data_IF_715085955996
#
_entry.id   IF_715085955996
#
_cell.length_a   1.000
_cell.length_b   1.000
_cell.length_c   1.000
_cell.angle_alpha   90.00
_cell.angle_beta   90.00
_cell.angle_gamma   90.00
#
_symmetry.space_group_name_H-M   'P 1'
#
loop_
_entity.id
_entity.type
_entity.pdbx_description
1 polymer ?
#
# COMPACT_ATOMS: atom_id res chain seq x y z
N UNK A 1 -24.04 -54.37 11.50
CA UNK A 1 -22.86 -53.66 11.64
C UNK A 1 -22.98 -52.37 11.80
N UNK A 2 -22.76 -52.33 13.23
CA UNK A 2 -22.88 -50.44 13.77
C UNK A 2 -21.80 -49.93 13.00
N UNK A 3 -21.80 -48.79 12.58
CA UNK A 3 -20.45 -48.32 11.88
C UNK A 3 -19.85 -47.82 13.48
N UNK A 4 -18.14 -47.32 13.32
CA UNK A 4 -17.68 -46.60 14.48
C UNK A 4 -18.00 -45.73 14.68
N UNK A 5 -18.76 -45.11 15.53
CA UNK A 5 -18.95 -43.60 15.78
C UNK A 5 -17.79 -42.40 15.96
N UNK A 6 -16.76 -43.29 15.90
CA UNK A 6 -15.42 -41.75 15.17
C UNK A 6 -15.30 -41.99 13.86
N UNK A 7 -15.62 -42.64 12.57
CA UNK A 7 -16.22 -42.84 11.33
C UNK A 7 -16.87 -41.75 10.80
N UNK A 8 -17.97 -41.60 11.66
CA UNK A 8 -19.21 -40.81 11.56
C UNK A 8 -18.58 -39.75 11.76
N UNK A 9 -17.93 -39.08 13.16
CA UNK A 9 -17.23 -37.93 13.28
C UNK A 9 -16.74 -37.46 12.73
N UNK A 10 -15.56 -38.42 11.72
CA UNK A 10 -14.62 -37.92 10.88
C UNK A 10 -15.51 -37.30 9.75
N UNK A 11 -16.97 -37.80 9.09
CA UNK A 11 -17.38 -37.93 7.84
C UNK A 11 -18.05 -36.44 7.91
N UNK A 12 -18.54 -36.56 9.16
CA UNK A 12 -19.51 -35.01 9.60
C UNK A 12 -18.36 -33.85 9.08
N UNK A 13 -17.15 -34.03 9.84
CA UNK A 13 -16.39 -32.91 9.79
C UNK A 13 -15.64 -32.46 8.58
N UNK A 14 -15.59 -33.33 7.44
CA UNK A 14 -15.34 -33.82 5.94
C UNK A 14 -16.56 -32.81 5.24
N UNK A 15 -18.15 -33.41 5.49
CA UNK A 15 -18.76 -32.47 5.37
C UNK A 15 -18.93 -30.84 5.50
N UNK A 16 -18.58 -30.44 6.62
CA UNK A 16 -18.56 -29.13 6.86
C UNK A 16 -17.55 -28.42 6.40
N UNK A 17 -16.26 -28.95 6.44
CA UNK A 17 -15.06 -28.53 5.75
C UNK A 17 -15.35 -28.31 4.18
N UNK A 18 -16.01 -29.52 3.37
CA UNK A 18 -16.32 -29.20 1.87
C UNK A 18 -17.41 -28.27 1.88
N UNK A 19 -18.73 -27.95 2.72
CA UNK A 19 -19.49 -26.57 2.34
C UNK A 19 -18.79 -25.69 2.57
N UNK A 20 -17.88 -25.42 3.78
CA UNK A 20 -17.25 -23.95 4.20
C UNK A 20 -16.23 -23.58 3.14
N UNK A 21 -15.71 -24.52 2.40
CA UNK A 21 -14.80 -23.94 1.10
C UNK A 21 -15.60 -24.43 -0.23
N UNK A 22 -16.21 -25.00 -0.33
CA UNK A 22 -17.23 -24.38 -1.75
C UNK A 22 -17.91 -23.06 -1.34
N UNK A 23 -18.73 -22.90 -0.26
CA UNK A 23 -19.17 -21.08 -0.25
C UNK A 23 -18.56 -20.62 -0.04
N UNK A 24 -16.97 -20.54 0.70
CA UNK A 24 -15.78 -19.63 0.20
C UNK A 24 -15.50 -19.34 -1.20
N UNK A 25 -15.28 -20.55 -2.02
CA UNK A 25 -14.56 -20.55 -3.85
C UNK A 25 -16.36 -19.92 -4.59
N UNK A 26 -17.48 -20.35 -4.31
CA UNK A 26 -18.45 -19.35 -4.81
C UNK A 26 -18.18 -17.84 -4.12
N UNK A 27 -18.43 -17.38 -3.25
CA UNK A 27 -17.97 -16.41 -2.76
C UNK A 27 -16.96 -15.50 -3.87
N UNK A 28 -16.00 -15.94 -4.22
CA UNK A 28 -15.05 -15.54 -4.68
C UNK A 28 -15.21 -15.30 -6.45
N UNK A 29 -15.46 -17.03 -6.85
CA UNK A 29 -15.98 -16.37 -8.17
C UNK A 29 -16.86 -15.58 -8.56
N UNK A 30 -17.94 -15.29 -7.69
CA UNK A 30 -19.21 -14.07 -7.72
C UNK A 30 -18.72 -13.22 -7.70
N UNK A 31 -17.22 -12.66 -6.48
CA UNK A 31 -16.68 -11.48 -6.93
C UNK A 31 -15.73 -11.28 -8.48
N UNK A 32 -15.30 -12.39 -8.44
CA UNK A 32 -14.53 -11.97 -10.31
C UNK A 32 -15.72 -11.79 -10.95
N UNK A 33 -16.51 -12.34 -11.42
CA UNK A 33 -17.51 -11.97 -12.17
C UNK A 33 -18.39 -10.19 -11.76
N UNK A 34 -18.80 -10.30 -10.93
CA UNK A 34 -18.57 -8.68 -10.65
C UNK A 34 -17.54 -7.53 -11.15
N UNK A 35 -16.38 -7.91 -11.02
CA UNK A 35 -15.03 -7.22 -11.20
C UNK A 35 -15.19 -7.21 -12.53
N UNK A 36 -15.44 -8.17 -13.02
CA UNK A 36 -15.27 -8.15 -14.35
C UNK A 36 -16.69 -7.67 -15.48
N UNK A 37 -17.51 -7.18 -14.95
CA UNK A 37 -18.49 -6.71 -15.40
C UNK A 37 -18.52 -4.50 -15.28
N UNK A 38 -17.59 -4.92 -14.22
CA UNK A 38 -17.10 -2.76 -14.11
C UNK A 38 -16.47 -2.77 -15.29
N UNK A 39 -17.19 -1.67 -16.57
CA UNK A 39 -16.55 -0.87 -17.11
C UNK A 39 -15.37 0.04 -16.34
N UNK A 40 -14.07 -0.11 -16.38
CA UNK A 40 -13.30 1.42 -15.70
C UNK A 40 -14.08 2.66 -16.79
N UNK A 41 -14.77 3.24 -15.80
CA UNK A 41 -14.87 4.56 -16.05
C UNK A 41 -13.30 5.36 -15.91
N UNK A 42 -12.92 5.59 -16.71
CA UNK A 42 -12.19 6.48 -16.84
C UNK A 42 -12.29 7.92 -17.05
N UNK A 43 -11.87 8.55 -16.03
CA UNK A 43 -12.14 9.63 -15.86
C UNK A 43 -11.91 10.17 -16.80
N UNK A 44 -12.63 11.28 -17.85
CA UNK A 44 -11.91 12.09 -18.57
C UNK A 44 -11.32 12.99 -17.79
N UNK A 45 -10.34 13.71 -18.11
CA UNK A 45 -9.49 14.60 -17.54
C UNK A 45 -9.53 15.26 -16.91
N UNK A 46 -9.19 15.90 -15.81
CA UNK A 46 -9.65 16.40 -15.08
C UNK A 46 -9.05 18.05 -15.57
N UNK A 47 -9.63 18.81 -15.30
CA UNK A 47 -9.30 20.39 -16.29
C UNK A 47 -8.20 21.02 -15.82
N UNK A 48 -8.26 20.63 -13.74
CA UNK A 48 -7.14 21.04 -12.96
C UNK A 48 -6.66 19.52 -12.27
N UNK A 49 -5.23 19.47 -12.06
CA UNK A 49 -4.87 18.30 -11.37
C UNK A 49 -5.20 18.92 -9.99
N UNK A 50 -5.88 18.14 -8.96
CA UNK A 50 -5.75 17.90 -7.63
C UNK A 50 -4.27 17.73 -6.83
N UNK A 51 -4.05 18.73 -5.76
CA UNK A 51 -2.92 18.47 -5.27
C UNK A 51 -2.57 17.33 -4.22
N UNK A 52 -2.02 16.51 -4.17
CA UNK A 52 -1.53 15.25 -4.08
C UNK A 52 -0.98 15.22 -2.85
N UNK A 53 -0.29 14.49 -1.98
CA UNK A 53 0.35 14.37 -1.13
C UNK A 53 0.80 12.36 -1.25
N UNK A 54 1.91 12.10 -1.48
CA UNK A 54 2.04 10.59 -1.49
C UNK A 54 3.14 9.96 -0.28
N UNK A 55 2.53 9.37 0.79
CA UNK A 55 2.81 8.66 1.60
C UNK A 55 3.40 7.39 1.67
N UNK A 56 4.59 7.39 1.63
CA UNK A 56 5.15 6.02 1.75
C UNK A 56 5.79 5.27 2.72
N UNK A 57 5.66 4.50 3.40
CA UNK A 57 5.35 4.16 4.79
C UNK A 57 6.40 3.01 5.01
N UNK A 58 7.75 3.09 5.33
CA UNK A 58 9.22 2.44 5.10
C UNK A 58 9.67 1.28 6.35
N UNK A 59 9.79 0.59 6.42
CA UNK A 59 10.88 0.34 7.68
C UNK A 59 11.26 -0.92 7.15
N UNK A 60 12.95 -0.70 7.56
CA UNK A 60 13.91 -1.72 7.50
C UNK A 60 13.80 -2.74 5.69
N UNK A 61 13.44 -1.44 4.94
CA UNK A 61 13.28 -2.40 3.53
C UNK A 61 14.30 -1.64 2.34
N UNK A 62 15.77 -1.57 3.06
CA UNK A 62 16.66 -0.93 1.90
C UNK A 62 16.97 -1.30 0.59
N UNK A 63 16.56 -2.31 0.20
CA UNK A 63 16.52 -3.30 -0.90
C UNK A 63 15.70 -3.05 -1.57
N UNK A 64 14.46 -2.59 -1.50
CA UNK A 64 13.08 -2.19 -2.82
C UNK A 64 12.97 -0.50 -1.82
N UNK A 65 13.29 0.25 -1.44
CA UNK A 65 13.13 1.32 -0.73
C UNK A 65 13.65 2.61 -1.97
N UNK A 66 14.50 2.70 -2.66
CA UNK A 66 15.36 3.37 -3.65
C UNK A 66 14.58 3.17 -5.05
N UNK A 67 14.16 1.80 -5.43
CA UNK A 67 13.29 1.62 -6.70
C UNK A 67 11.91 2.28 -6.45
N UNK A 68 11.05 2.06 -4.97
CA UNK A 68 9.63 2.75 -4.46
C UNK A 68 9.93 4.46 -5.07
N UNK A 69 11.01 5.15 -4.14
CA UNK A 69 10.91 6.34 -4.39
C UNK A 69 11.63 6.66 -5.73
N UNK A 70 12.42 6.32 -6.16
CA UNK A 70 12.47 6.32 -7.83
C UNK A 70 11.09 6.61 -9.15
N UNK A 71 10.63 5.49 -8.45
CA UNK A 71 9.35 5.48 -9.54
C UNK A 71 8.27 6.35 -9.21
N UNK A 72 7.84 6.32 -7.35
CA UNK A 72 6.86 7.43 -7.20
C UNK A 72 7.71 9.13 -8.09
N UNK A 73 8.88 9.23 -7.90
CA UNK A 73 9.31 10.28 -8.42
C UNK A 73 9.18 10.78 -9.85
N UNK A 74 9.35 9.50 -10.70
CA UNK A 74 8.72 9.28 -12.31
C UNK A 74 7.37 9.38 -12.48
N UNK A 75 6.56 9.32 -11.84
CA UNK A 75 5.11 9.87 -12.36
C UNK A 75 4.87 10.94 -12.95
N UNK A 76 4.14 10.84 -13.75
CA UNK A 76 3.88 11.76 -14.81
C UNK A 76 2.80 13.00 -13.94
N UNK A 77 3.14 13.69 -13.17
CA UNK A 77 2.05 14.38 -12.49
C UNK A 77 3.22 15.96 -11.94
N UNK A 78 2.01 17.05 -11.95
CA UNK A 78 2.80 18.58 -12.11
C UNK A 78 3.72 18.40 -10.39
N UNK A 79 4.98 19.03 -10.18
CA UNK A 79 5.56 18.87 -9.48
C UNK A 79 5.18 19.91 -8.03
N UNK A 80 4.49 20.85 -8.57
CA UNK A 80 3.38 21.59 -7.95
C UNK A 80 2.96 21.67 -7.06
N UNK A 81 2.49 20.24 -7.63
CA UNK A 81 0.68 20.07 -7.28
C UNK A 81 1.31 18.43 -6.37
N UNK A 82 2.75 18.11 -6.75
CA UNK A 82 2.78 16.52 -5.88
C UNK A 82 3.74 16.51 -4.77
N UNK A 83 3.01 16.36 -3.85
CA UNK A 83 4.19 16.23 -2.29
C UNK A 83 4.47 14.64 -2.14
N UNK A 84 5.82 14.61 -1.85
CA UNK A 84 6.34 13.42 -1.33
C UNK A 84 7.16 12.93 -0.27
N UNK A 85 6.12 12.11 1.03
CA UNK A 85 6.21 11.87 2.32
C UNK A 85 6.51 10.43 2.59
N UNK A 86 8.57 10.40 2.82
CA UNK A 86 8.65 9.34 3.03
C UNK A 86 8.45 8.70 4.68
N UNK A 87 7.86 8.14 5.36
CA UNK A 87 7.53 7.91 6.71
C UNK A 87 8.30 6.75 6.89
N UNK A 88 9.57 6.63 7.40
CA UNK A 88 10.69 6.03 8.00
C UNK A 88 10.59 5.72 9.32
N UNK A 89 10.28 4.15 9.46
CA UNK A 89 10.56 3.58 10.89
C UNK A 89 11.54 2.77 11.35
N UNK A 90 12.42 3.06 10.40
CA UNK A 90 13.81 2.18 10.08
C UNK A 90 14.54 2.09 11.29
N UNK A 91 15.62 1.40 11.64
CA UNK A 91 16.89 0.86 12.90
C UNK A 91 17.66 0.06 11.93
N UNK A 92 17.94 0.39 10.84
CA UNK A 92 18.54 -0.18 9.88
C UNK A 92 19.66 1.06 8.90
N UNK A 93 20.66 0.25 7.86
CA UNK A 93 20.94 1.14 6.73
C UNK A 93 19.85 1.89 5.77
N UNK A 94 18.68 1.19 5.87
CA UNK A 94 17.77 2.06 5.18
C UNK A 94 17.49 3.88 5.26
N UNK A 95 17.99 4.22 6.90
CA UNK A 95 17.51 5.18 6.99
C UNK A 95 18.71 6.24 5.95
N UNK A 96 20.03 5.76 6.37
CA UNK A 96 21.34 6.60 5.50
C UNK A 96 20.74 6.68 3.97
N UNK A 97 20.13 5.64 3.19
CA UNK A 97 19.71 5.28 2.51
C UNK A 97 18.66 6.40 1.51
N UNK A 98 17.78 6.47 2.40
CA UNK A 98 16.48 7.06 2.23
C UNK A 98 16.71 8.63 2.32
N UNK A 99 17.69 8.81 3.49
CA UNK A 99 17.95 11.01 3.71
C UNK A 99 18.83 11.05 2.31
N UNK A 100 19.82 9.75 2.09
CA UNK A 100 20.79 10.32 0.25
C UNK A 100 19.64 10.67 -0.65
N UNK A 101 18.71 9.46 -1.00
CA UNK A 101 17.38 9.64 -2.06
C UNK A 101 16.92 11.08 -1.87
N UNK A 102 16.26 11.64 -0.64
CA UNK A 102 15.52 12.83 -0.58
C UNK A 102 16.50 13.80 -0.77
N UNK A 103 17.78 14.41 -0.49
CA UNK A 103 18.49 14.69 -0.85
C UNK A 103 19.17 15.00 -2.15
N UNK A 104 19.16 13.61 -2.90
CA UNK A 104 19.06 13.80 -4.36
C UNK A 104 17.77 14.70 -5.28
N UNK A 105 16.31 14.12 -4.51
CA UNK A 105 15.78 14.30 -5.45
C UNK A 105 15.14 15.76 -5.01
N UNK A 106 15.45 16.26 -3.59
CA UNK A 106 14.98 17.75 -3.89
C UNK A 106 15.47 19.03 -4.26
N UNK A 107 17.17 18.07 -5.10
CA UNK A 107 17.99 19.37 -5.65
C UNK A 107 17.57 19.17 -6.98
N UNK A 108 17.00 17.75 -7.74
CA UNK A 108 16.10 17.83 -8.54
C UNK A 108 14.62 18.44 -8.82
N UNK A 109 14.26 19.38 -7.56
CA UNK A 109 13.28 20.38 -7.48
C UNK A 109 11.97 19.28 -7.33
N UNK A 110 11.89 18.26 -6.76
CA UNK A 110 10.83 17.57 -5.98
C UNK A 110 10.66 18.17 -4.37
N UNK A 111 9.22 17.89 -4.45
CA UNK A 111 8.91 18.46 -2.47
C UNK A 111 8.86 16.95 -2.23
N UNK A 112 9.92 16.66 -1.38
CA UNK A 112 9.93 15.10 -0.86
C UNK A 112 10.48 15.20 0.60
N UNK A 113 9.81 14.91 1.82
CA UNK A 113 10.53 15.28 2.85
C UNK A 113 10.90 13.40 3.71
N UNK A 114 11.72 13.71 4.06
CA UNK A 114 12.00 12.29 5.12
C UNK A 114 11.63 12.83 6.48
N UNK A 115 10.33 12.04 6.73
CA UNK A 115 9.28 12.06 8.23
C UNK A 115 10.19 10.80 8.91
N UNK A 116 10.74 11.27 10.19
CA UNK A 116 10.90 10.03 11.39
C UNK A 116 10.46 10.26 12.44
N UNK A 117 10.25 9.45 13.30
CA UNK A 117 9.16 9.64 14.46
C UNK A 117 9.99 8.72 15.39
N UNK A 118 9.71 9.40 16.95
CA UNK A 118 10.93 9.25 17.76
C UNK A 118 10.78 7.40 18.37
N UNK A 119 9.37 6.68 18.27
CA UNK A 119 8.95 5.69 18.76
C UNK A 119 7.65 5.05 17.11
N UNK A 120 7.73 3.52 16.88
CA UNK A 120 7.12 3.23 16.17
C UNK A 120 5.74 2.77 16.72
N UNK A 121 5.33 3.38 17.29
CA UNK A 121 3.90 3.15 18.25
C UNK A 121 2.76 3.40 17.00
N UNK A 122 1.75 2.22 17.11
CA UNK A 122 0.87 1.91 16.10
C UNK A 122 1.20 1.44 14.47
N UNK A 123 2.64 1.24 14.64
CA UNK A 123 3.17 0.08 13.46
C UNK A 123 3.08 1.45 11.85
N UNK A 124 2.80 1.33 10.94
CA UNK A 124 2.41 1.35 9.80
C UNK A 124 0.93 2.61 10.04
N UNK A 125 0.30 2.15 10.44
CA UNK A 125 -0.95 2.94 10.75
C UNK A 125 -0.70 4.33 11.71
N UNK A 126 0.20 4.22 12.44
CA UNK A 126 0.63 5.26 13.48
C UNK A 126 1.64 6.14 12.70
N UNK A 127 2.46 5.57 11.66
CA UNK A 127 3.27 6.20 10.56
C UNK A 127 1.88 7.22 9.80
N UNK A 128 1.44 6.91 8.98
CA UNK A 128 0.49 7.65 8.38
C UNK A 128 -0.73 8.36 9.53
N UNK A 129 -1.15 8.38 10.28
CA UNK A 129 -1.53 9.06 11.41
C UNK A 129 -0.76 10.12 11.68
N UNK A 130 0.55 9.87 12.03
CA UNK A 130 1.23 11.01 12.13
C UNK A 130 1.36 11.95 10.87
N UNK A 131 2.13 11.30 9.88
CA UNK A 131 2.04 11.88 8.69
C UNK A 131 1.00 13.21 8.66
N UNK A 132 -0.18 12.29 8.42
CA UNK A 132 -1.16 13.41 8.21
C UNK A 132 -1.80 14.77 9.09
N UNK A 133 -0.61 14.71 10.15
CA UNK A 133 -0.67 15.96 10.90
C UNK A 133 0.09 17.40 9.98
N UNK A 134 1.04 16.78 8.93
CA UNK A 134 1.67 17.70 7.87
C UNK A 134 1.15 17.84 6.48
N UNK A 135 -0.10 16.62 6.56
CA UNK A 135 -0.31 16.97 4.92
C UNK A 135 -1.40 17.95 4.62
N UNK A 136 -1.38 18.50 3.80
CA UNK A 136 -2.13 20.18 3.76
C UNK A 136 -2.80 20.14 2.66
N UNK A 137 -2.51 18.52 1.29
CA UNK A 137 -3.13 18.07 0.26
C UNK A 137 -4.40 17.87 0.27
N UNK A 138 -5.83 18.22 -1.12
CA UNK A 138 -6.50 17.65 -1.63
C UNK A 138 -6.98 15.64 -1.14
N UNK A 139 -5.46 15.38 -1.65
CA UNK A 139 -5.56 13.96 -1.41
C UNK A 139 -4.47 13.35 -1.14
N UNK A 140 -4.48 12.24 -0.60
CA UNK A 140 -3.40 11.44 0.06
C UNK A 140 -3.41 10.41 -0.79
N UNK A 141 -2.30 9.85 -1.65
CA UNK A 141 -2.29 8.40 -2.09
C UNK A 141 -1.21 7.90 -0.88
N UNK A 142 -1.33 6.13 -0.67
CA UNK A 142 -0.05 5.48 -0.13
C UNK A 142 0.08 4.34 -0.56
N UNK A 143 1.61 4.31 -1.33
CA UNK A 143 1.96 2.88 -2.00
C UNK A 143 2.83 2.77 -1.21
N UNK A 144 2.48 1.29 -0.79
CA UNK A 144 4.02 0.51 0.20
C UNK A 144 4.65 -0.23 -0.62
N UNK A 145 5.96 -0.70 0.39
CA UNK A 145 7.51 -0.82 0.00
C UNK A 145 7.58 -1.52 -1.47
N UNK A 146 7.13 -2.53 -1.55
CA UNK A 146 7.12 -3.51 -2.59
C UNK A 146 5.71 -3.12 -3.62
N UNK A 147 5.31 -1.96 -3.39
CA UNK A 147 4.44 -1.37 -4.64
C UNK A 147 5.28 -0.35 -5.74
N UNK A 148 5.17 -0.94 -7.38
CA UNK A 148 5.82 -0.03 -7.93
C UNK A 148 5.02 0.87 -9.06
N UNK A 149 4.15 2.38 -8.54
CA UNK A 149 3.53 2.30 -9.76
C UNK A 149 3.54 2.73 -10.85
N UNK A 150 2.62 2.57 -11.68
CA UNK A 150 3.15 3.15 -13.32
C UNK A 150 3.37 4.14 -13.35
N UNK A 151 4.27 4.94 -14.25
CA UNK A 151 4.80 6.04 -15.02
C UNK A 151 4.03 6.49 -15.90
#
# INVERSE_FOLDING_TARGET
MAGNPFTFFIFDLFIIAAILITAYTCNFYYLALLSSRRKEKYCTALFDEPSVTIQLPIYNERYVAARLVNAVCAIDYPKDKLKIMILDDSDDDTVELLENLVNHHKKNGYDIVHVRRGTRTGYKAGALKHAMKFTTTEFVAIFDADFIPPT
#
